data_IF_759371905778
#
_entry.id   IF_759371905778
#
_cell.length_a   1.000
_cell.length_b   1.000
_cell.length_c   1.000
_cell.angle_alpha   90.00
_cell.angle_beta   90.00
_cell.angle_gamma   90.00
#
_symmetry.space_group_name_H-M   'P 1'
#
loop_
_entity.id
_entity.type
_entity.pdbx_description
1 polymer ?
#
# COMPACT_ATOMS: atom_id res chain seq x y z
N UNK A 1 -10.33 -0.42 10.00
CA UNK A 1 -8.79 -0.64 9.83
C UNK A 1 -8.18 0.26 9.25
N UNK A 2 -7.03 1.09 9.75
CA UNK A 2 -6.52 2.10 9.42
C UNK A 2 -4.58 1.56 9.58
N UNK A 3 -5.23 1.03 8.41
CA UNK A 3 -3.25 0.22 7.94
C UNK A 3 -2.19 0.92 7.95
N UNK A 4 -1.73 1.02 9.01
CA UNK A 4 0.04 1.90 9.02
C UNK A 4 0.56 0.57 9.36
N UNK A 5 0.10 -0.44 9.25
CA UNK A 5 1.38 -1.41 9.35
C UNK A 5 1.06 -2.97 8.73
N UNK A 6 1.69 -3.11 7.91
CA UNK A 6 2.23 -4.55 6.79
C UNK A 6 3.29 -5.43 7.62
N UNK A 7 2.64 -6.79 7.56
CA UNK A 7 3.94 -7.98 7.37
C UNK A 7 3.57 -8.46 6.18
N UNK A 8 4.82 -7.99 5.57
CA UNK A 8 5.05 -8.50 4.33
C UNK A 8 6.71 -9.30 3.72
N UNK A 9 7.16 -10.50 3.06
CA UNK A 9 8.01 -10.85 2.93
C UNK A 9 9.15 -9.88 2.45
N UNK A 10 10.43 -10.00 3.14
CA UNK A 10 11.26 -9.29 2.95
C UNK A 10 12.16 -9.45 1.21
N UNK A 11 12.06 -10.14 0.82
CA UNK A 11 12.64 -10.33 -0.25
C UNK A 11 11.28 -9.67 -1.53
N UNK A 12 9.86 -9.59 -1.25
CA UNK A 12 9.13 -8.82 -2.22
C UNK A 12 9.05 -7.63 -1.76
N UNK A 13 9.21 -7.16 -0.50
CA UNK A 13 9.46 -5.83 -0.37
C UNK A 13 10.76 -5.04 -1.24
N UNK A 14 11.88 -5.87 -0.74
CA UNK A 14 12.83 -5.53 -1.47
C UNK A 14 12.66 -5.28 -3.06
N UNK A 15 12.31 -6.39 -3.68
CA UNK A 15 12.00 -6.42 -5.59
C UNK A 15 11.39 -5.31 -5.57
N UNK A 16 9.88 -4.82 -5.19
CA UNK A 16 9.01 -4.03 -5.32
C UNK A 16 9.97 -2.52 -5.01
N UNK A 17 10.97 -2.41 -4.46
CA UNK A 17 11.79 -1.36 -4.70
C UNK A 17 11.43 -0.19 -3.18
N UNK A 18 10.76 -1.10 -2.04
CA UNK A 18 10.30 -0.71 -0.81
C UNK A 18 9.17 0.36 -0.84
N UNK A 19 9.73 1.42 -0.05
CA UNK A 19 8.76 2.78 -0.12
C UNK A 19 8.82 3.30 -0.73
N UNK A 20 7.97 4.26 -1.60
CA UNK A 20 8.08 5.36 -2.73
C UNK A 20 8.42 6.59 -1.96
N UNK A 21 9.89 6.64 -1.97
CA UNK A 21 10.57 8.04 -2.16
C UNK A 21 9.84 9.80 -2.21
N UNK A 22 9.17 9.41 -2.98
CA UNK A 22 8.44 10.96 -3.47
C UNK A 22 7.41 10.88 -2.59
N UNK A 23 6.77 10.17 -1.44
CA UNK A 23 5.63 10.64 -0.70
C UNK A 23 6.94 11.21 0.59
N UNK A 24 6.28 12.30 1.06
CA UNK A 24 7.01 13.29 2.48
C UNK A 24 6.06 12.83 3.19
N UNK A 25 6.21 13.06 4.63
CA UNK A 25 5.58 13.11 5.25
C UNK A 25 4.54 11.96 5.63
N UNK A 26 3.68 12.17 6.06
CA UNK A 26 2.28 11.47 6.41
C UNK A 26 1.04 11.02 5.05
N UNK A 27 0.77 10.18 4.81
CA UNK A 27 -0.53 9.36 4.17
C UNK A 27 -0.33 9.02 2.40
N UNK A 28 -0.51 8.00 2.18
CA UNK A 28 -0.43 7.35 1.20
C UNK A 28 0.65 6.33 0.77
N UNK A 29 1.42 6.86 2.06
CA UNK A 29 3.20 5.96 1.25
C UNK A 29 2.46 4.36 1.40
N UNK A 30 1.60 4.14 2.39
CA UNK A 30 1.62 2.61 2.77
C UNK A 30 0.69 2.12 1.66
N UNK A 31 -0.15 3.22 1.28
CA UNK A 31 -0.87 2.43 0.09
C UNK A 31 -0.91 2.47 -1.25
N UNK A 32 0.53 3.09 -1.37
CA UNK A 32 1.46 3.00 -2.73
C UNK A 32 1.75 1.41 -2.28
N UNK A 33 2.19 1.42 -1.58
CA UNK A 33 3.23 -0.12 -1.35
C UNK A 33 2.05 -1.08 -1.52
N UNK A 34 1.26 -1.14 -1.15
CA UNK A 34 0.18 -1.93 -1.61
C UNK A 34 -0.31 -2.08 -2.57
N UNK A 35 -0.42 -0.91 -3.85
CA UNK A 35 -1.06 -1.20 -4.94
C UNK A 35 -0.33 -1.86 -5.40
N UNK A 36 1.14 -1.65 -5.29
CA UNK A 36 2.32 -2.66 -6.11
C UNK A 36 2.22 -3.69 -5.67
N UNK A 37 2.41 -4.11 -4.41
CA UNK A 37 2.33 -5.69 -4.07
C UNK A 37 1.16 -6.10 -4.34
N UNK A 38 -0.58 -5.87 -4.16
CA UNK A 38 -1.39 -6.49 -4.90
C UNK A 38 -1.08 -6.85 -5.99
N UNK A 39 -0.86 -5.87 -7.48
CA UNK A 39 -0.03 -5.91 -8.19
C UNK A 39 0.67 -6.98 -8.76
N UNK A 40 2.12 -7.21 -8.65
CA UNK A 40 2.57 -8.24 -8.27
C UNK A 40 2.24 -9.73 -7.72
N UNK A 41 1.43 -9.67 -6.81
CA UNK A 41 0.76 -10.73 -6.51
C UNK A 41 -0.46 -11.69 -7.05
N UNK A 42 -1.46 -10.40 -7.60
CA UNK A 42 -2.22 -10.74 -8.41
C UNK A 42 -2.43 -10.57 -9.63
N UNK A 43 -3.38 -11.37 -10.17
CA UNK A 43 -3.70 -10.74 -11.97
C UNK A 43 -4.41 -9.85 -12.16
N UNK A 44 -3.63 -8.47 -11.85
CA UNK A 44 -4.46 -7.25 -11.74
C UNK A 44 -5.50 -6.70 -13.02
N UNK A 45 -4.65 -7.68 -14.67
CA UNK A 45 -5.44 -7.18 -15.49
C UNK A 45 -6.60 -8.06 -15.58
N UNK A 46 -7.12 -9.18 -14.91
CA UNK A 46 -8.74 -9.50 -14.18
C UNK A 46 -9.63 -8.94 -13.10
N UNK A 47 -8.60 -8.21 -12.75
CA UNK A 47 -9.19 -7.29 -11.31
C UNK A 47 -10.35 -6.37 -11.91
N UNK A 48 -11.38 -6.05 -12.06
CA UNK A 48 -12.57 -4.85 -12.25
C UNK A 48 -12.27 -4.27 -12.10
N UNK A 49 -12.22 -3.05 -13.25
CA UNK A 49 -11.86 -1.78 -13.14
C UNK A 49 -12.53 -1.12 -11.96
N UNK A 50 -14.00 -1.02 -11.27
CA UNK A 50 -14.10 -0.60 -10.45
C UNK A 50 -13.51 -0.56 -9.15
N UNK A 51 -12.41 -1.92 -9.30
CA UNK A 51 -11.61 -1.72 -7.88
C UNK A 51 -10.13 -0.89 -8.37
N UNK A 52 -10.09 -1.02 -9.46
CA UNK A 52 -8.76 -0.04 -9.48
C UNK A 52 -8.63 1.81 -9.12
N UNK A 53 -9.43 1.69 -8.70
CA UNK A 53 -9.86 3.26 -7.84
C UNK A 53 -9.89 3.54 -6.39
N UNK A 54 -9.71 4.48 -5.72
CA UNK A 54 -10.13 4.55 -4.39
C UNK A 54 -10.85 6.25 -4.01
N UNK A 55 -11.81 6.02 -3.39
CA UNK A 55 -12.58 6.97 -2.79
C UNK A 55 -12.57 8.18 -1.88
N UNK A 56 -10.98 7.48 -0.94
CA UNK A 56 -10.46 8.56 0.06
C UNK A 56 -11.25 8.17 1.22
N UNK A 57 -12.45 7.66 1.33
CA UNK A 57 -12.90 7.36 2.59
C UNK A 57 -12.48 6.39 3.79
N UNK A 58 -12.71 6.93 5.11
CA UNK A 58 -11.81 6.01 6.17
C UNK A 58 -13.35 5.08 6.93
N UNK A 59 -14.25 5.64 6.16
CA UNK A 59 -15.55 4.87 7.00
C UNK A 59 -15.54 3.20 6.40
N UNK A 60 -15.29 2.48 7.40
CA UNK A 60 -15.12 1.01 6.76
C UNK A 60 -16.23 0.09 6.13
N UNK A 61 -17.39 0.69 6.20
CA UNK A 61 -18.88 0.49 5.97
C UNK A 61 -18.83 1.07 4.56
N UNK A 62 -18.06 2.01 3.96
CA UNK A 62 -18.15 2.80 2.89
C UNK A 62 -17.29 2.36 2.12
N UNK A 63 -16.06 1.61 2.09
CA UNK A 63 -14.78 1.27 1.06
C UNK A 63 -15.53 1.19 -0.09
N UNK A 64 -15.03 1.29 -0.56
CA UNK A 64 -14.84 0.78 -2.47
C UNK A 64 -13.99 1.09 -3.23
N UNK A 65 -13.58 0.50 -4.37
CA UNK A 65 -12.26 0.47 -4.91
C UNK A 65 -11.42 -0.12 -4.43
N UNK A 66 -10.11 0.16 -4.36
CA UNK A 66 -9.11 -0.17 -3.58
C UNK A 66 -9.07 -0.67 -2.28
N UNK A 67 -9.60 0.62 -1.96
CA UNK A 67 -9.75 0.10 0.14
C UNK A 67 -10.60 -0.80 0.12
N UNK A 68 -11.78 -1.18 -0.75
CA UNK A 68 -12.40 -2.59 -0.30
C UNK A 68 -11.31 -3.56 -1.01
N UNK A 69 -10.75 -3.89 -2.00
CA UNK A 69 -10.10 -4.65 -2.49
C UNK A 69 -8.86 -5.35 -1.37
N UNK A 70 -8.33 -4.25 -0.77
CA UNK A 70 -7.23 -4.09 -0.11
C UNK A 70 -7.91 -4.60 1.36
N UNK A 71 -8.81 -4.10 1.74
CA UNK A 71 -9.50 -4.54 3.44
C UNK A 71 -10.19 -6.15 3.14
N UNK A 72 -9.58 -6.66 2.11
CA UNK A 72 -9.88 -8.28 2.07
C UNK A 72 -8.88 -9.00 2.95
N UNK A 73 -7.52 -8.81 2.80
CA UNK A 73 -6.22 -8.96 3.17
C UNK A 73 -6.25 -9.64 4.15
N UNK A 74 -6.48 -8.10 5.00
CA UNK A 74 -6.71 -7.91 6.74
C UNK A 74 -7.85 -9.00 7.48
N UNK A 75 -9.16 -9.19 6.73
CA UNK A 75 -10.05 -10.28 6.68
C UNK A 75 -9.84 -11.06 6.57
N UNK A 76 -9.15 -11.92 5.49
CA UNK A 76 -8.21 -13.05 5.77
C UNK A 76 -7.35 -13.63 6.88
N UNK A 77 -6.45 -12.42 7.50
CA UNK A 77 -5.99 -12.50 8.39
C UNK A 77 -6.57 -12.66 10.19
N UNK A 78 -7.47 -11.69 9.80
CA UNK A 78 -8.52 -12.05 11.05
C UNK A 78 -9.46 -13.24 11.75
N UNK A 79 -9.88 -14.18 9.96
CA UNK A 79 -9.84 -15.55 10.19
C UNK A 79 -9.10 -16.70 10.97
N UNK A 80 -8.06 -16.33 10.62
CA UNK A 80 -6.63 -17.13 11.06
C UNK A 80 -6.22 -16.47 12.57
N UNK A 81 -7.41 -15.65 13.67
CA UNK A 81 -6.51 -15.20 14.74
C UNK A 81 -5.45 -13.84 14.89
N UNK A 82 -4.78 -13.58 13.23
CA UNK A 82 -4.10 -12.52 14.10
C UNK A 82 -4.80 -10.94 13.16
N UNK A 83 -4.61 -10.61 14.68
CA UNK A 83 -5.01 -9.61 15.05
C UNK A 83 -3.51 -8.65 15.12
N UNK A 84 -3.60 -7.31 14.69
CA UNK A 84 -2.78 -6.02 15.60
C UNK A 84 -4.02 -5.11 16.09
N UNK A 85 -3.17 -5.00 17.41
CA UNK A 85 -3.94 -3.71 18.47
C UNK A 85 -3.12 -2.20 17.97
N UNK A 86 -3.97 -1.24 17.25
CA UNK A 86 -3.16 -0.31 18.23
C UNK A 86 -3.78 0.65 19.08
N UNK A 87 -2.87 1.12 19.58
CA UNK A 87 -2.94 1.68 21.51
C UNK A 87 -3.15 3.23 20.49
N UNK A 88 -3.86 3.61 21.32
CA UNK A 88 -4.28 5.72 21.33
C UNK A 88 -3.01 5.81 21.33
N UNK A 89 -2.67 6.79 20.54
CA UNK A 89 -1.91 8.05 20.87
C UNK A 89 -2.14 9.50 20.37
N UNK A 90 -1.54 10.36 20.60
CA UNK A 90 -1.52 11.80 20.11
C UNK A 90 -1.07 11.57 18.68
N UNK A 91 -1.99 12.20 17.88
CA UNK A 91 -1.45 12.66 16.54
C UNK A 91 -0.06 13.31 16.32
N UNK A 92 1.04 13.09 15.81
CA UNK A 92 2.18 13.70 16.16
C UNK A 92 2.08 15.30 15.33
N UNK A 93 2.07 16.12 15.76
CA UNK A 93 1.41 17.46 15.07
C UNK A 93 3.18 18.00 14.72
N UNK A 94 4.29 17.22 14.68
CA UNK A 94 5.62 17.86 14.49
C UNK A 94 6.09 17.90 12.87
N UNK A 95 6.65 19.04 12.58
CA UNK A 95 7.44 19.17 11.32
C UNK A 95 6.48 18.96 10.25
N UNK A 96 5.47 19.41 10.53
CA UNK A 96 4.20 19.42 9.40
C UNK A 96 4.36 18.09 8.45
N UNK A 97 4.31 17.43 9.59
CA UNK A 97 3.67 15.73 8.78
C UNK A 97 2.58 15.87 8.43
N UNK A 98 1.88 16.58 8.48
CA UNK A 98 0.42 16.30 7.46
C UNK A 98 0.41 17.63 6.62
N UNK A 99 1.47 18.22 6.59
CA UNK A 99 1.39 19.26 5.18
C UNK A 99 1.55 18.52 3.83
N UNK A 100 2.27 17.52 3.85
CA UNK A 100 2.18 16.79 2.33
C UNK A 100 1.01 15.84 1.98
N UNK A 101 0.28 16.03 2.42
CA UNK A 101 -1.19 14.98 2.53
C UNK A 101 -2.04 15.34 1.23
N UNK A 102 -2.16 16.33 0.99
CA UNK A 102 -2.81 16.79 -0.56
C UNK A 102 -1.57 15.92 -1.83
N UNK A 103 -0.54 16.91 -1.59
CA UNK A 103 0.40 16.23 -2.12
C UNK A 103 0.26 14.61 -2.54
N UNK A 104 0.77 14.10 -1.65
CA UNK A 104 0.92 12.59 -1.89
C UNK A 104 -0.84 11.68 -2.04
N UNK A 105 -1.34 12.92 -1.59
CA UNK A 105 -2.76 11.83 -2.50
C UNK A 105 -2.80 12.16 -3.96
N UNK A 106 -2.47 13.68 -5.05
CA UNK A 106 -2.06 13.37 -5.91
C UNK A 106 -0.90 12.34 -6.23
N UNK A 107 -0.23 12.10 -5.94
CA UNK A 107 1.19 11.31 -6.48
C UNK A 107 0.46 9.74 -6.48
N UNK A 108 -0.25 9.28 -5.01
CA UNK A 108 -0.88 8.01 -4.98
C UNK A 108 -1.92 7.80 -6.63
N UNK A 109 -2.81 8.55 -6.74
CA UNK A 109 -3.97 8.68 -7.77
C UNK A 109 -3.39 8.39 -8.91
N UNK A 110 -2.14 9.20 -9.32
CA UNK A 110 -1.33 9.38 -10.52
C UNK A 110 -0.99 8.04 -10.55
N UNK A 111 0.10 7.32 -9.63
CA UNK A 111 0.39 5.99 -9.46
C UNK A 111 -0.37 5.09 -9.79
N UNK A 112 -1.68 5.06 -9.26
CA UNK A 112 -2.63 3.79 -9.07
C UNK A 112 -3.19 4.04 -10.41
N UNK A 113 -3.71 5.20 -11.11
CA UNK A 113 -4.12 5.18 -12.62
C UNK A 113 -3.67 4.72 -13.63
N UNK A 114 -1.98 4.33 -13.19
CA UNK A 114 -0.92 4.07 -13.93
C UNK A 114 0.00 3.02 -13.48
N UNK A 115 -0.86 1.54 -12.88
CA UNK A 115 0.17 1.05 -11.92
C UNK A 115 0.63 0.29 -12.78
N UNK A 116 0.41 -0.34 -13.94
CA UNK A 116 0.79 -1.12 -14.99
C UNK A 116 2.26 -0.84 -15.44
N UNK A 117 2.23 0.77 -15.68
CA UNK A 117 3.88 1.24 -16.07
C UNK A 117 4.56 1.90 -15.23
N UNK A 118 3.85 1.87 -13.81
CA UNK A 118 4.45 2.14 -12.17
C UNK A 118 5.13 1.16 -11.94
N UNK A 119 6.42 1.83 -11.88
CA UNK A 119 7.41 0.98 -11.24
C UNK A 119 8.70 1.83 -10.68
N UNK A 120 8.69 0.82 -9.41
CA UNK A 120 9.79 2.15 -8.59
C UNK A 120 11.26 0.71 -8.50
N UNK A 121 12.23 1.54 -9.14
CA UNK A 121 13.65 0.69 -9.18
C UNK A 121 13.63 -0.51 -7.82
N UNK A 122 13.84 -1.67 -8.49
CA UNK A 122 13.79 -2.33 -7.13
C UNK A 122 15.27 -2.38 -6.05
N UNK A 123 15.29 -2.63 -5.03
CA UNK A 123 16.28 -2.45 -4.15
C UNK A 123 16.71 -3.72 -3.76
N UNK A 124 16.87 -5.06 -4.95
CA UNK A 124 17.23 -6.07 -4.74
C UNK A 124 17.12 -6.26 -6.10
N UNK A 125 18.49 -7.08 -7.21
CA UNK A 125 18.06 -7.76 -8.18
C UNK A 125 17.21 -9.17 -8.15
N UNK A 126 16.14 -8.72 -8.86
CA UNK A 126 15.46 -10.78 -9.08
C UNK A 126 16.70 -11.53 -9.05
N UNK A 127 17.47 -11.66 -10.24
CA UNK A 127 18.39 -12.64 -10.46
C UNK A 127 19.58 -12.55 -8.83
N UNK A 128 19.41 -11.43 -8.11
CA UNK A 128 20.86 -12.20 -7.13
C UNK A 128 20.26 -13.09 -6.43
N UNK A 129 19.29 -13.13 -6.56
CA UNK A 129 18.55 -14.38 -5.12
C UNK A 129 18.80 -15.89 -5.75
N UNK A 130 18.70 -15.55 -7.08
CA UNK A 130 18.93 -17.25 -7.82
C UNK A 130 19.96 -18.33 -7.11
N UNK A 131 20.85 -17.55 -7.32
CA UNK A 131 22.65 -17.87 -7.00
C UNK A 131 22.67 -17.81 -5.23
N UNK A 132 21.84 -17.88 -4.45
CA UNK A 132 21.98 -17.39 -2.76
C UNK A 132 20.64 -18.75 -2.10
N UNK A 133 20.20 -19.62 -2.81
CA UNK A 133 19.34 -20.88 -2.56
C UNK A 133 20.08 -21.95 -2.77
#
# INVERSE_FOLDING_TARGET
LISSSIIVNRYKFLVLGGNNHNFIGHSYEDHDFFARLLFYTTNFSNTPKALCYDEGTWNIRKFKGFRAWFSLLGYEMSFHGIYMYHFYHEEPNQNNYMSYRHKNHKIFYKNLANLKNYQIKPLLDKDALKNNI
#
